data_IF_177802365195
#
_entry.id   IF_177802365195
#
_cell.length_a   1.000
_cell.length_b   1.000
_cell.length_c   1.000
_cell.angle_alpha   90.00
_cell.angle_beta   90.00
_cell.angle_gamma   90.00
#
_symmetry.space_group_name_H-M   'P 1'
#
loop_
_entity.id
_entity.type
_entity.pdbx_description
1 polymer ?
#
# COMPACT_ATOMS: atom_id res chain seq x y z
N UNK A 1 6.02 -11.59 -8.69
CA UNK A 1 5.95 -10.98 -7.24
C UNK A 1 6.89 -10.90 -6.03
N UNK A 2 7.14 -10.25 -5.62
CA UNK A 2 7.92 -10.57 -4.08
C UNK A 2 6.68 -10.57 -2.86
N UNK A 3 7.20 -11.20 -1.94
CA UNK A 3 6.56 -11.77 -1.43
C UNK A 3 6.02 -10.25 0.02
N UNK A 4 4.73 -10.22 0.24
CA UNK A 4 4.56 -9.43 1.06
C UNK A 4 5.26 -9.00 2.13
N UNK A 5 5.97 -10.33 2.75
CA UNK A 5 6.38 -10.27 3.96
C UNK A 5 7.86 -9.83 3.66
N UNK A 6 8.46 -9.85 2.59
CA UNK A 6 10.00 -9.67 1.41
C UNK A 6 9.78 -7.96 1.53
N UNK A 7 8.55 -7.58 1.18
CA UNK A 7 8.62 -5.83 1.19
C UNK A 7 8.58 -5.24 2.41
N UNK A 8 7.88 -6.19 3.53
CA UNK A 8 7.99 -5.28 4.64
C UNK A 8 9.46 -5.46 5.53
N UNK A 9 9.91 -7.01 5.59
CA UNK A 9 11.00 -7.00 5.77
C UNK A 9 12.28 -5.90 5.67
N UNK A 10 11.97 -5.36 4.14
CA UNK A 10 13.44 -4.33 3.94
C UNK A 10 12.86 -2.94 4.79
N UNK A 11 10.98 -2.81 4.65
CA UNK A 11 11.35 -1.33 5.04
C UNK A 11 11.52 -1.58 6.91
N UNK A 12 11.77 -2.32 7.94
CA UNK A 12 11.84 -2.32 8.78
C UNK A 12 12.86 -3.45 9.18
N UNK A 13 13.98 -3.61 8.45
CA UNK A 13 14.84 -4.31 8.76
C UNK A 13 16.13 -3.68 9.86
N UNK A 14 15.79 -2.86 10.32
CA UNK A 14 16.60 -2.30 11.77
C UNK A 14 15.62 -2.61 12.73
N UNK A 15 14.72 -3.32 12.98
CA UNK A 15 13.72 -3.75 13.83
C UNK A 15 14.14 -5.08 14.35
N UNK A 16 13.89 -5.65 15.62
CA UNK A 16 14.19 -6.87 16.55
C UNK A 16 13.51 -7.72 15.57
N UNK A 17 13.08 -8.98 15.11
CA UNK A 17 12.44 -10.07 15.22
C UNK A 17 11.39 -9.77 15.50
N UNK A 18 11.67 -9.62 16.49
CA UNK A 18 10.33 -10.18 17.70
C UNK A 18 8.85 -8.65 17.12
N UNK A 19 9.39 -7.65 17.00
CA UNK A 19 8.79 -6.34 16.52
C UNK A 19 8.31 -6.99 14.91
N UNK A 20 8.86 -7.52 14.20
CA UNK A 20 8.66 -8.05 12.89
C UNK A 20 7.61 -9.02 12.95
N UNK A 21 7.67 -10.01 13.74
CA UNK A 21 6.73 -10.95 13.97
C UNK A 21 5.29 -10.86 14.19
N UNK A 22 5.42 -9.48 15.48
CA UNK A 22 3.89 -9.31 15.59
C UNK A 22 3.48 -8.09 14.71
N UNK A 23 3.95 -7.40 13.89
CA UNK A 23 3.99 -6.91 12.62
C UNK A 23 3.12 -8.15 11.25
N UNK A 24 3.63 -9.36 11.41
CA UNK A 24 3.38 -10.08 10.37
C UNK A 24 2.14 -10.34 11.00
N UNK A 25 1.42 -10.69 11.88
CA UNK A 25 0.58 -11.71 13.10
C UNK A 25 -0.61 -10.32 13.26
N UNK A 26 -0.35 -9.49 13.18
CA UNK A 26 -1.37 -8.46 13.11
C UNK A 26 -2.09 -8.04 11.78
N UNK A 27 -0.93 -8.08 10.40
CA UNK A 27 -0.80 -8.01 8.88
C UNK A 27 -2.29 -9.16 8.65
N UNK A 28 -1.81 -10.46 9.12
CA UNK A 28 -2.80 -11.84 8.79
C UNK A 28 -4.35 -11.63 9.35
N UNK A 29 -3.97 -11.25 10.74
CA UNK A 29 -5.63 -10.96 11.77
C UNK A 29 -6.26 -9.81 10.76
N UNK A 30 -5.61 -8.65 10.18
CA UNK A 30 -6.44 -7.40 9.52
C UNK A 30 -7.12 -8.07 8.05
N UNK A 31 -6.08 -9.16 7.22
CA UNK A 31 -6.31 -9.27 6.22
C UNK A 31 -7.59 -10.70 6.39
N UNK A 32 -7.58 -11.55 7.32
CA UNK A 32 -8.67 -12.43 8.14
C UNK A 32 -10.17 -11.27 8.55
N UNK A 33 -9.92 -10.39 8.93
CA UNK A 33 -11.07 -9.63 9.35
C UNK A 33 -11.46 -8.60 8.13
N UNK A 34 -11.46 -8.28 7.25
CA UNK A 34 -11.04 -7.61 5.73
C UNK A 34 -12.06 -8.98 4.95
N UNK A 35 -11.15 -9.92 5.08
CA UNK A 35 -11.76 -11.16 4.06
C UNK A 35 -13.50 -11.41 4.75
N UNK A 36 -13.12 -11.07 5.74
CA UNK A 36 -14.69 -11.60 6.69
C UNK A 36 -16.09 -10.96 6.52
N UNK A 37 -15.23 -9.31 6.59
CA UNK A 37 -16.36 -8.29 5.88
C UNK A 37 -16.85 -7.68 4.74
N UNK A 38 -15.80 -8.63 3.82
CA UNK A 38 -16.61 -8.66 2.35
C UNK A 38 -17.06 -9.64 1.94
N UNK A 39 -16.77 -10.52 2.57
CA UNK A 39 -18.01 -12.42 2.50
C UNK A 39 -19.46 -11.75 3.36
N UNK A 40 -19.27 -11.25 4.30
CA UNK A 40 -20.57 -10.73 4.39
C UNK A 40 -21.93 -9.17 3.94
N UNK A 41 -20.66 -8.67 3.40
CA UNK A 41 -20.97 -7.30 2.48
C UNK A 41 -21.52 -7.67 1.07
N UNK A 42 -21.31 -9.37 0.86
CA UNK A 42 -22.11 -9.98 -0.85
C UNK A 42 -23.06 -9.77 -1.23
N UNK A 43 -24.40 -9.32 0.14
CA UNK A 43 -25.55 -9.28 0.18
C UNK A 43 -26.19 -8.58 0.47
N UNK A 44 -25.31 -7.41 0.77
CA UNK A 44 -26.42 -6.17 1.09
C UNK A 44 -26.34 -5.13 0.44
N UNK A 45 -27.66 -4.95 -0.45
CA UNK A 45 -27.86 -3.47 -0.79
C UNK A 45 -27.42 -2.64 -0.28
N UNK A 46 -26.63 -1.83 0.52
CA UNK A 46 -26.45 -0.79 1.42
C UNK A 46 -28.41 0.40 1.33
N UNK A 47 -29.33 -0.10 1.55
CA UNK A 47 -30.21 1.18 1.64
C UNK A 47 -29.78 1.75 2.16
N UNK A 48 -29.89 3.41 1.92
CA UNK A 48 -28.97 4.39 2.21
C UNK A 48 -30.18 4.91 3.67
N UNK A 49 -29.69 5.21 5.04
CA UNK A 49 -30.56 5.30 5.62
C UNK A 49 -31.46 6.90 6.08
N UNK A 50 -32.97 6.72 6.04
CA UNK A 50 -33.23 7.99 5.68
C UNK A 50 -33.24 8.98 6.59
N UNK A 51 -32.02 9.03 7.81
CA UNK A 51 -32.15 9.42 8.64
C UNK A 51 -30.08 10.35 8.37
N UNK A 52 -30.00 9.90 7.37
CA UNK A 52 -28.07 10.43 7.72
C UNK A 52 -28.41 11.89 7.11
N UNK A 53 -27.33 13.24 7.71
CA UNK A 53 -27.69 14.36 7.05
C UNK A 53 -26.92 14.01 5.25
N UNK A 54 -27.57 15.11 4.68
CA UNK A 54 -26.87 14.92 3.16
C UNK A 54 -25.05 15.11 3.40
N UNK A 55 -24.81 16.01 4.07
CA UNK A 55 -23.38 16.75 4.18
C UNK A 55 -22.88 15.60 4.57
N UNK A 56 -22.89 14.72 5.80
CA UNK A 56 -22.16 13.88 5.74
C UNK A 56 -21.77 12.80 4.65
N UNK A 57 -23.00 12.33 3.84
CA UNK A 57 -22.37 11.85 2.58
C UNK A 57 -21.66 12.54 2.01
N UNK A 58 -22.26 13.42 1.70
CA UNK A 58 -21.03 14.66 0.93
C UNK A 58 -19.68 14.56 1.27
N UNK A 59 -19.48 14.59 3.03
CA UNK A 59 -17.94 14.82 2.96
C UNK A 59 -17.10 13.45 3.24
N UNK A 60 -18.30 12.68 3.20
CA UNK A 60 -17.54 11.45 3.38
C UNK A 60 -17.26 10.73 1.85
N UNK A 61 -17.94 11.04 0.99
CA UNK A 61 -17.49 10.84 -0.69
C UNK A 61 -16.51 11.80 -1.03
N UNK A 62 -16.38 12.88 -0.91
CA UNK A 62 -14.96 13.53 -1.09
C UNK A 62 -14.17 12.96 -0.35
N UNK A 63 -14.15 12.59 0.94
CA UNK A 63 -13.04 12.00 1.98
C UNK A 63 -12.59 10.52 0.98
N UNK A 64 -13.74 9.83 0.60
CA UNK A 64 -13.42 8.81 -0.40
C UNK A 64 -12.14 9.03 -1.64
N UNK A 65 -13.12 10.14 -2.27
CA UNK A 65 -12.38 10.52 -3.74
C UNK A 65 -10.73 11.36 -3.35
N UNK A 66 -10.81 11.92 -2.41
CA UNK A 66 -9.16 12.12 -1.79
C UNK A 66 -8.59 11.32 -1.76
N UNK A 67 -9.00 9.98 -0.70
CA UNK A 67 -8.18 9.43 -0.25
C UNK A 67 -7.60 8.28 -2.08
N UNK A 68 -8.31 8.17 -2.57
CA UNK A 68 -8.49 7.88 -4.21
C UNK A 68 -7.27 8.07 -4.73
N UNK A 69 -7.66 10.01 -4.97
CA UNK A 69 -6.53 10.85 -5.73
C UNK A 69 -5.26 10.63 -4.88
N UNK A 70 -4.88 10.58 -4.03
CA UNK A 70 -3.75 9.78 -2.91
C UNK A 70 -2.81 8.69 -3.11
N UNK A 71 -3.75 7.84 -3.59
CA UNK A 71 -3.22 6.37 -3.32
C UNK A 71 -2.68 6.46 -5.05
N UNK A 72 -3.67 7.44 -5.93
CA UNK A 72 -3.18 7.04 -7.59
C UNK A 72 -1.60 7.73 -7.47
N UNK A 73 -1.41 9.24 -7.03
CA UNK A 73 -0.17 9.86 -6.88
C UNK A 73 0.81 9.35 -6.05
N UNK A 74 1.01 8.27 -5.25
CA UNK A 74 1.95 7.74 -4.25
C UNK A 74 2.15 6.49 -4.87
N UNK A 75 1.46 5.76 -5.67
CA UNK A 75 1.52 4.76 -7.01
C UNK A 75 2.48 5.30 -7.84
N UNK A 76 2.40 6.36 -8.57
CA UNK A 76 2.77 7.15 -9.35
C UNK A 76 4.39 7.82 -8.93
N UNK A 77 4.51 8.42 -7.92
CA UNK A 77 5.69 8.43 -7.16
C UNK A 77 6.52 7.37 -7.03
N UNK A 78 5.50 6.16 -6.74
CA UNK A 78 6.60 4.94 -6.26
C UNK A 78 7.42 4.45 -8.09
N UNK A 79 6.34 4.80 -9.04
CA UNK A 79 6.79 4.02 -10.18
C UNK A 79 8.25 5.19 -10.62
N UNK A 80 7.72 6.32 -10.32
CA UNK A 80 9.22 7.40 -10.82
C UNK A 80 10.14 7.01 -10.02
N UNK A 81 10.43 6.73 -8.32
CA UNK A 81 11.70 6.30 -7.66
C UNK A 81 12.24 5.12 -8.13
N UNK A 82 11.29 4.07 -8.43
CA UNK A 82 11.71 2.93 -8.91
C UNK A 82 12.71 3.17 -10.18
N UNK A 83 12.00 3.71 -11.38
CA UNK A 83 12.90 4.37 -12.41
C UNK A 83 14.08 4.69 -12.06
N UNK A 84 14.17 5.79 -11.58
CA UNK A 84 15.47 6.45 -11.36
C UNK A 84 16.12 5.87 -10.55
N UNK A 85 16.07 4.97 -9.39
CA UNK A 85 16.66 3.66 -8.95
C UNK A 85 17.60 2.65 -9.94
N UNK A 86 16.58 2.38 -10.89
CA UNK A 86 17.14 1.47 -11.65
C UNK A 86 18.03 2.37 -12.56
N UNK A 87 17.61 3.69 -13.29
CA UNK A 87 18.60 4.16 -13.85
C UNK A 87 20.04 4.28 -13.44
N UNK A 88 19.81 4.83 -11.94
CA UNK A 88 21.72 5.21 -11.52
C UNK A 88 22.08 3.96 -11.57
N UNK A 89 21.54 2.85 -10.81
CA UNK A 89 22.05 1.14 -10.89
C UNK A 89 22.58 1.03 -12.18
N UNK A 90 22.28 1.25 -13.62
CA UNK A 90 22.46 0.96 -14.93
C UNK A 90 23.85 2.20 -15.37
N UNK A 91 24.08 3.55 -14.41
CA UNK A 91 24.69 4.14 -14.78
C UNK A 91 26.20 3.80 -13.99
N UNK A 92 26.01 3.06 -12.64
CA UNK A 92 26.79 2.82 -11.73
C UNK A 92 27.40 1.41 -12.22
N UNK A 93 26.63 0.44 -13.16
CA UNK A 93 27.51 -0.83 -13.88
C UNK A 93 28.21 -0.01 -15.23
N UNK A 94 27.62 1.03 -15.53
CA UNK A 94 28.66 1.46 -16.82
C UNK A 94 29.63 1.84 -17.07
N UNK A 95 29.81 2.85 -15.37
CA UNK A 95 31.17 3.59 -15.11
C UNK A 95 31.94 2.41 -14.65
N UNK A 96 31.70 1.69 -13.63
CA UNK A 96 32.89 0.74 -13.19
C UNK A 96 32.99 -0.15 -14.43
N UNK A 97 32.02 -0.65 -15.61
CA UNK A 97 32.98 -1.46 -17.15
C UNK A 97 33.74 -0.44 -17.66
N UNK A 98 33.49 0.42 -17.75
CA UNK A 98 34.22 1.76 -18.21
C UNK A 98 35.74 1.89 -17.41
N UNK A 99 35.87 1.42 -16.41
CA UNK A 99 37.11 1.76 -15.37
C UNK A 99 37.89 0.70 -15.09
N UNK A 100 37.10 -0.56 -15.58
CA UNK A 100 38.41 -1.99 -15.95
C UNK A 100 38.57 -2.22 -17.28
N UNK A 101 38.99 -1.37 -18.10
CA UNK A 101 39.43 -1.17 -19.34
C UNK A 101 40.84 -0.30 -19.57
#
# INVERSE_FOLDING_TARGET
>A
MKSFEEEIRKDFAEFPEEVFEKIMKFSGELKQLYGKSQSNAKNISCVKPENINPEDVTNLENSIKNYQSALVDFNIFNLKKQYYSNLQKKLENLVKNHSEK
#
